data_IF_109924192721
#
_entry.id   IF_109924192721
#
_cell.length_a   1.000
_cell.length_b   1.000
_cell.length_c   1.000
_cell.angle_alpha   90.00
_cell.angle_beta   90.00
_cell.angle_gamma   90.00
#
_symmetry.space_group_name_H-M   'P 1'
#
loop_
_entity.id
_entity.type
_entity.pdbx_description
1 polymer ?
#
# COMPACT_ATOMS: atom_id res chain seq x y z
N UNK A 1 -13.90 6.67 5.23
CA UNK A 1 -12.74 5.77 5.07
C UNK A 1 -12.50 4.39 5.86
N UNK A 2 -12.74 4.16 6.82
CA UNK A 2 -12.58 2.57 7.47
C UNK A 2 -13.67 1.77 6.93
N UNK A 3 -14.84 2.12 6.66
CA UNK A 3 -15.95 1.35 5.62
C UNK A 3 -15.55 0.62 4.14
N UNK A 4 -14.93 2.15 3.91
CA UNK A 4 -13.94 2.00 2.67
C UNK A 4 -12.82 0.67 2.34
N UNK A 5 -12.02 1.06 3.16
CA UNK A 5 -10.89 0.30 4.01
C UNK A 5 -11.46 -1.07 3.86
N UNK A 6 -12.33 -1.27 4.46
CA UNK A 6 -12.97 -2.61 4.99
C UNK A 6 -13.12 -3.46 3.86
N UNK A 7 -13.77 -2.65 3.31
CA UNK A 7 -14.46 -3.55 1.86
C UNK A 7 -12.93 -3.92 0.43
N UNK A 8 -12.21 -2.83 0.57
CA UNK A 8 -11.01 -2.92 -0.14
C UNK A 8 -10.38 -4.28 0.65
N UNK A 9 -9.83 -3.85 1.63
CA UNK A 9 -9.42 -5.28 2.86
C UNK A 9 -9.98 -7.06 1.76
N UNK A 10 -11.36 -6.98 2.30
CA UNK A 10 -12.31 -8.21 2.06
C UNK A 10 -11.92 -8.37 0.28
N UNK A 11 -12.00 -7.43 -0.40
CA UNK A 11 -11.84 -7.45 -1.95
C UNK A 11 -10.69 -8.18 -2.16
N UNK A 12 -9.41 -8.07 -1.30
CA UNK A 12 -8.31 -8.40 -1.89
C UNK A 12 -7.43 -9.72 -0.36
N UNK A 13 -8.79 -10.30 -0.11
CA UNK A 13 -8.28 -11.12 1.23
C UNK A 13 -7.78 -12.42 0.23
N UNK A 14 -8.42 -12.83 -0.76
CA UNK A 14 -7.84 -14.07 -1.75
C UNK A 14 -6.47 -13.90 -2.24
N UNK A 15 -6.34 -12.61 -2.42
CA UNK A 15 -4.72 -12.34 -3.07
C UNK A 15 -3.85 -13.21 -2.66
N UNK A 16 -3.06 -14.04 -3.58
CA UNK A 16 -1.83 -14.96 -2.94
C UNK A 16 -0.41 -14.21 -3.88
N UNK A 17 0.76 -14.42 -3.46
CA UNK A 17 2.13 -13.97 -4.19
C UNK A 17 2.86 -15.53 -3.88
N UNK A 18 3.67 -16.20 -4.90
CA UNK A 18 4.41 -17.54 -4.83
C UNK A 18 3.50 -18.54 -3.59
N UNK A 19 2.03 -18.80 -3.91
CA UNK A 19 1.24 -19.49 -2.91
C UNK A 19 1.08 -19.35 -1.45
N UNK A 20 1.41 -17.74 -1.37
CA UNK A 20 1.25 -17.57 0.32
C UNK A 20 0.53 -16.51 0.32
N UNK A 21 -0.48 -15.68 1.17
CA UNK A 21 -1.52 -14.61 0.64
C UNK A 21 -0.69 -13.70 1.68
N UNK A 22 -0.86 -12.57 0.95
CA UNK A 22 -0.10 -11.24 0.74
C UNK A 22 -0.45 -10.68 2.64
N UNK A 23 -0.55 -9.51 2.87
CA UNK A 23 -1.04 -9.02 4.19
C UNK A 23 -1.69 -7.65 3.43
N UNK A 24 -2.76 -7.42 3.58
CA UNK A 24 -3.35 -6.19 3.00
C UNK A 24 -4.21 -5.69 4.40
N UNK A 25 -4.09 -4.32 4.50
CA UNK A 25 -4.72 -3.62 5.52
C UNK A 25 -4.62 -1.86 4.61
N UNK A 26 -5.52 -1.08 5.57
CA UNK A 26 -5.22 0.39 5.14
C UNK A 26 -4.90 1.46 6.46
N UNK A 27 -5.06 2.39 5.77
CA UNK A 27 -5.41 3.67 6.53
C UNK A 27 -3.93 4.92 6.78
N UNK A 28 -3.63 5.68 7.57
CA UNK A 28 -2.39 6.26 7.85
C UNK A 28 -1.16 6.30 8.06
N UNK A 29 -0.20 6.71 7.65
CA UNK A 29 1.30 5.97 8.23
C UNK A 29 1.48 5.95 9.24
N UNK A 30 0.41 6.52 10.49
CA UNK A 30 0.83 6.56 12.21
C UNK A 30 -0.16 4.93 11.93
N UNK A 31 -0.97 4.79 11.24
CA UNK A 31 -1.67 2.93 11.75
C UNK A 31 -1.04 2.04 10.96
N UNK A 32 -0.06 2.62 9.33
CA UNK A 32 0.75 1.48 8.96
C UNK A 32 2.16 1.24 9.97
N UNK A 33 2.49 2.63 10.86
CA UNK A 33 3.50 2.04 12.05
C UNK A 33 3.50 1.08 13.21
N UNK A 34 2.07 1.44 13.44
CA UNK A 34 1.37 0.67 14.61
C UNK A 34 0.97 -1.49 13.52
N UNK A 35 0.38 -1.13 12.81
CA UNK A 35 0.57 -2.47 11.95
C UNK A 35 1.75 -3.04 11.85
N UNK A 36 2.50 -2.35 11.59
CA UNK A 36 4.22 -3.08 11.60
C UNK A 36 4.65 -3.47 12.91
N UNK A 37 4.80 -2.82 13.93
CA UNK A 37 4.64 -2.99 15.65
C UNK A 37 3.99 -3.82 16.18
N UNK A 38 2.68 -4.59 15.68
CA UNK A 38 2.01 -5.13 15.89
C UNK A 38 2.23 -6.38 15.54
N UNK A 39 2.82 -6.92 14.14
CA UNK A 39 3.25 -8.17 13.67
C UNK A 39 4.60 -8.28 14.26
N UNK A 40 5.38 -7.17 14.96
CA UNK A 40 6.88 -7.55 14.91
C UNK A 40 6.91 -8.13 16.63
N UNK A 41 6.14 -7.32 17.41
CA UNK A 41 5.61 -8.07 19.00
C UNK A 41 4.98 -9.17 18.39
N UNK A 42 3.86 -9.43 17.47
CA UNK A 42 3.27 -11.10 17.62
C UNK A 42 4.50 -12.43 16.49
N UNK A 43 5.37 -11.64 16.11
CA UNK A 43 6.53 -12.78 15.11
C UNK A 43 5.26 -12.69 14.29
N UNK A 44 5.07 -12.15 13.84
CA UNK A 44 4.35 -12.75 12.29
C UNK A 44 5.08 -11.61 11.20
N UNK A 45 4.39 -12.61 9.67
CA UNK A 45 5.06 -11.96 8.55
C UNK A 45 4.55 -10.92 8.24
N UNK A 46 5.66 -9.48 7.93
CA UNK A 46 4.91 -8.26 6.94
C UNK A 46 4.59 -8.08 6.23
N UNK A 47 5.42 -8.79 4.94
CA UNK A 47 5.52 -8.45 4.35
C UNK A 47 5.76 -10.04 2.68
N UNK A 48 5.09 -9.67 1.94
CA UNK A 48 4.45 -8.34 0.81
C UNK A 48 3.27 -7.70 1.48
N UNK A 49 3.12 -6.87 1.38
CA UNK A 49 1.90 -5.84 2.01
C UNK A 49 1.39 -4.98 1.04
N UNK A 50 0.03 -5.03 0.82
CA UNK A 50 -0.74 -4.39 -0.34
C UNK A 50 -1.65 -3.13 1.07
N UNK A 51 -1.14 -1.97 0.81
CA UNK A 51 -1.69 -0.66 2.05
C UNK A 51 -2.61 0.34 1.31
N UNK A 52 -3.61 0.19 1.61
CA UNK A 52 -4.79 1.06 0.62
C UNK A 52 -4.38 2.98 1.78
N UNK A 53 -4.15 4.11 1.14
CA UNK A 53 -5.03 5.18 1.46
C UNK A 53 -5.79 5.65 0.81
N UNK A 54 -7.18 6.01 1.43
CA UNK A 54 -7.93 6.69 0.87
C UNK A 54 -8.21 8.19 1.01
N UNK A 55 -7.84 8.78 0.37
CA UNK A 55 -7.72 10.14 -0.13
C UNK A 55 -9.14 11.12 0.03
N UNK A 56 -9.90 10.69 -0.59
CA UNK A 56 -11.37 11.29 -0.39
C UNK A 56 -12.56 10.02 -0.90
N UNK A 57 -13.44 10.78 -0.75
CA UNK A 57 -14.93 9.62 -1.00
C UNK A 57 -16.23 10.13 -1.33
N UNK A 58 -16.99 9.86 -2.09
CA UNK A 58 -18.63 10.34 -2.18
C UNK A 58 -19.44 8.90 -2.06
N UNK A 59 -20.22 9.31 -0.80
CA UNK A 59 -21.06 8.20 -1.09
C UNK A 59 -22.48 8.60 -1.75
N UNK A 60 -22.67 7.57 -2.79
CA UNK A 60 -23.43 7.56 -4.40
C UNK A 60 -24.32 6.34 -4.22
N UNK A 61 -25.36 6.33 -3.79
CA UNK A 61 -26.89 5.05 -3.82
C UNK A 61 -26.00 4.19 -3.30
N UNK A 62 -25.77 2.74 -3.81
CA UNK A 62 -25.25 1.79 -3.44
C UNK A 62 -24.01 1.38 -3.49
N UNK A 63 -22.72 2.76 -3.75
CA UNK A 63 -21.54 2.27 -3.93
C UNK A 63 -20.90 3.50 -3.11
N UNK A 64 -19.50 3.46 -3.03
CA UNK A 64 -18.69 4.31 -2.81
C UNK A 64 -17.65 4.79 -3.80
N UNK A 65 -17.84 6.11 -4.24
CA UNK A 65 -16.73 6.84 -5.43
C UNK A 65 -15.62 6.92 -5.10
N UNK A 66 -14.79 6.51 -4.73
CA UNK A 66 -13.22 7.00 -3.70
C UNK A 66 -11.99 7.27 -4.72
N UNK A 67 -11.49 8.06 -4.23
CA UNK A 67 -9.71 8.39 -4.38
C UNK A 67 -8.94 7.71 -3.99
N UNK A 68 -8.06 6.38 -4.58
CA UNK A 68 -7.58 5.37 -3.52
C UNK A 68 -5.66 5.89 -4.32
N UNK A 69 -5.08 5.88 -2.75
CA UNK A 69 -3.56 5.02 -3.25
C UNK A 69 -3.58 4.04 -3.07
N UNK A 70 -3.19 2.93 -3.92
CA UNK A 70 -2.41 2.13 -3.64
C UNK A 70 -1.06 1.41 -3.17
N UNK A 71 -0.51 1.07 -2.64
CA UNK A 71 1.23 0.85 -2.02
C UNK A 71 1.26 -0.40 -1.82
N UNK A 72 2.07 -0.94 -2.65
CA UNK A 72 2.71 -2.54 -2.44
C UNK A 72 4.33 -1.93 -1.51
N UNK A 73 4.33 -2.80 -0.51
CA UNK A 73 5.55 -2.65 0.60
C UNK A 73 6.12 -4.11 0.42
N UNK A 74 7.63 -4.16 0.05
CA UNK A 74 8.16 -5.57 0.29
C UNK A 74 9.30 -4.94 1.41
N UNK A 75 10.48 -5.37 1.92
CA UNK A 75 11.16 -5.56 2.53
C UNK A 75 12.60 -5.38 2.15
N UNK A 76 13.72 -4.04 2.29
CA UNK A 76 14.82 -4.31 1.50
C UNK A 76 15.91 -4.31 2.49
N UNK A 77 17.39 -3.67 1.96
CA UNK A 77 18.18 -3.82 3.06
C UNK A 77 19.00 -2.13 2.88
N UNK A 78 19.33 -1.77 3.77
CA UNK A 78 20.15 -0.68 4.01
C UNK A 78 21.22 -0.33 2.85
N UNK A 79 21.60 -1.61 2.73
CA UNK A 79 23.10 -1.66 1.94
C UNK A 79 22.69 -2.19 0.30
N UNK A 80 21.59 -2.24 0.00
CA UNK A 80 20.97 -2.42 -0.98
C UNK A 80 21.32 -1.28 -2.54
N UNK A 81 22.41 -1.12 -3.63
CA UNK A 81 22.18 -0.59 -4.76
C UNK A 81 20.75 -0.63 -5.44
N UNK A 82 20.52 0.84 -6.28
CA UNK A 82 19.55 0.58 -7.51
C UNK A 82 19.34 -0.82 -8.15
N UNK A 83 20.82 -1.41 -8.24
CA UNK A 83 20.84 -2.62 -9.35
C UNK A 83 19.98 -3.57 -8.26
N UNK A 84 20.70 -3.48 -7.13
CA UNK A 84 20.31 -4.68 -6.39
C UNK A 84 19.11 -4.88 -6.01
N UNK A 85 18.16 -3.54 -5.65
CA UNK A 85 16.96 -3.00 -5.37
C UNK A 85 15.83 -3.61 -6.33
N UNK A 86 16.11 -3.25 -7.61
CA UNK A 86 15.82 -3.39 -9.18
C UNK A 86 15.86 -5.10 -8.92
N UNK A 87 16.69 -5.63 -8.86
CA UNK A 87 17.31 -7.38 -9.35
C UNK A 87 16.12 -8.20 -8.25
N UNK A 88 16.17 -7.49 -7.34
CA UNK A 88 15.98 -8.93 -6.08
C UNK A 88 14.67 -8.55 -5.30
N UNK A 89 14.23 -6.96 -5.53
CA UNK A 89 12.84 -6.31 -4.78
C UNK A 89 11.89 -6.15 -5.81
N UNK A 90 11.85 -5.34 -6.75
CA UNK A 90 11.54 -4.91 -8.00
C UNK A 90 11.19 -6.11 -9.18
N UNK A 91 12.05 -6.51 -9.85
CA UNK A 91 11.81 -7.66 -10.79
C UNK A 91 11.06 -8.90 -10.08
N UNK A 92 11.71 -9.13 -8.81
CA UNK A 92 11.27 -10.42 -8.43
C UNK A 92 9.94 -9.64 -7.59
N UNK A 93 9.46 -9.36 -6.82
CA UNK A 93 8.17 -9.06 -5.76
C UNK A 93 7.46 -8.14 -6.56
N UNK A 94 7.99 -6.78 -6.24
CA UNK A 94 6.99 -5.60 -6.56
C UNK A 94 6.65 -5.75 -8.05
N UNK A 95 6.71 -6.00 -8.76
CA UNK A 95 6.29 -5.67 -10.62
C UNK A 95 5.46 -6.86 -10.36
N UNK A 96 5.56 -8.01 -9.96
CA UNK A 96 4.96 -9.34 -10.44
C UNK A 96 3.60 -9.12 -9.45
N UNK A 97 3.38 -8.63 -8.36
CA UNK A 97 2.50 -8.36 -7.37
C UNK A 97 1.94 -7.47 -7.81
N UNK A 98 2.30 -6.31 -8.23
CA UNK A 98 1.78 -5.17 -8.91
C UNK A 98 0.79 -5.81 -10.06
N UNK A 99 1.61 -6.53 -10.80
CA UNK A 99 0.14 -7.43 -12.04
C UNK A 99 -0.93 -7.93 -11.01
N UNK A 100 -0.44 -8.72 -10.65
CA UNK A 100 -1.44 -9.65 -9.55
C UNK A 100 -2.92 -8.52 -9.33
N UNK A 101 -2.16 -7.67 -8.67
CA UNK A 101 -3.08 -5.99 -7.86
C UNK A 101 -4.14 -5.62 -9.21
N UNK A 102 -3.15 -5.34 -9.82
CA UNK A 102 -4.20 -4.80 -11.37
C UNK A 102 -4.89 -6.15 -11.69
N UNK A 103 -4.84 -6.80 -12.17
CA UNK A 103 -5.40 -7.96 -12.85
C UNK A 103 -6.86 -8.19 -12.03
N UNK A 104 -6.83 -8.35 -10.23
CA UNK A 104 -7.21 -8.22 -9.54
C UNK A 104 -8.40 -6.91 -9.09
N UNK A 105 -7.96 -6.02 -9.98
CA UNK A 105 -8.59 -4.63 -10.03
C UNK A 105 -9.53 -4.67 -11.25
N UNK A 106 -8.60 -5.31 -12.03
CA UNK A 106 -9.60 -5.19 -13.53
C UNK A 106 -10.49 -6.05 -13.48
N UNK A 107 -10.64 -7.62 -12.85
CA UNK A 107 -11.51 -8.60 -12.87
C UNK A 107 -12.72 -8.72 -12.15
N UNK A 108 -12.44 -7.62 -10.75
CA UNK A 108 -13.24 -7.60 -9.74
C UNK A 108 -14.70 -7.30 -10.61
N UNK A 109 -15.79 -7.79 -9.33
CA UNK A 109 -17.03 -7.39 -9.89
C UNK A 109 -17.47 -6.53 -8.95
N UNK A 110 -16.96 -5.98 -7.88
CA UNK A 110 -17.24 -5.29 -6.80
C UNK A 110 -16.45 -4.00 -7.11
N UNK A 111 -15.39 -3.79 -7.91
CA UNK A 111 -14.75 -2.02 -8.24
C UNK A 111 -15.13 -2.45 -9.54
N UNK A 112 -15.16 -1.00 -9.86
CA UNK A 112 -15.00 -0.36 -10.75
C UNK A 112 -14.11 0.74 -11.45
N UNK A 113 -13.27 0.53 -11.63
CA UNK A 113 -12.52 1.81 -12.01
C UNK A 113 -12.16 2.54 -13.16
N UNK A 114 -13.06 3.91 -12.19
CA UNK A 114 -13.16 5.10 -13.15
C UNK A 114 -11.70 6.10 -14.50
N UNK A 115 -12.32 5.54 -15.52
CA UNK A 115 -11.92 5.61 -17.04
C UNK A 115 -11.50 4.78 -17.57
N UNK A 116 -10.88 5.03 -18.91
CA UNK A 116 -10.65 3.72 -19.61
C UNK A 116 -9.40 3.00 -19.51
N UNK A 117 -9.26 1.77 -18.89
CA UNK A 117 -8.56 0.83 -18.26
C UNK A 117 -6.86 1.37 -19.23
N UNK A 118 -6.78 1.63 -20.31
CA UNK A 118 -5.20 1.48 -20.32
C UNK A 118 -4.84 3.03 -20.23
N UNK A 119 -5.22 3.70 -19.65
CA UNK A 119 -5.25 5.10 -19.24
C UNK A 119 -5.34 5.40 -17.67
N UNK A 120 -5.72 4.81 -16.46
CA UNK A 120 -6.13 5.20 -15.14
C UNK A 120 -4.97 4.51 -14.56
N UNK A 121 -4.22 3.41 -15.21
CA UNK A 121 -3.56 2.67 -14.55
C UNK A 121 -1.71 3.57 -14.96
N UNK A 122 -1.38 5.21 -14.46
CA UNK A 122 -0.26 6.02 -14.80
C UNK A 122 0.17 6.55 -13.85
N UNK A 123 1.04 7.18 -13.82
CA UNK A 123 2.11 8.17 -13.02
C UNK A 123 2.00 7.15 -11.62
N UNK A 124 2.56 5.87 -11.85
CA UNK A 124 3.07 4.32 -11.12
C UNK A 124 4.40 5.05 -10.83
N UNK A 125 4.74 5.16 -9.36
CA UNK A 125 6.31 5.32 -8.77
C UNK A 125 6.96 4.44 -7.68
N UNK A 126 8.03 4.41 -8.03
CA UNK A 126 8.92 3.16 -7.45
C UNK A 126 9.87 4.44 -6.23
N UNK A 127 9.62 3.81 -4.75
CA UNK A 127 9.64 4.76 -4.23
C UNK A 127 10.79 3.76 -3.23
N UNK A 128 11.98 3.73 -3.33
CA UNK A 128 13.36 3.68 -2.85
C UNK A 128 13.38 3.78 -1.17
N UNK A 129 13.44 2.97 -0.39
CA UNK A 129 14.03 3.33 1.16
C UNK A 129 12.69 3.92 1.78
N UNK A 130 11.52 3.93 1.25
CA UNK A 130 10.64 4.51 1.79
C UNK A 130 10.50 4.73 3.47
N UNK A 131 10.66 5.47 3.71
CA UNK A 131 11.07 5.88 5.35
C UNK A 131 9.81 5.81 6.13
N UNK A 132 9.66 4.79 6.66
CA UNK A 132 8.13 4.53 7.63
C UNK A 132 8.87 5.62 8.75
N UNK A 133 8.68 6.64 9.01
CA UNK A 133 9.24 7.75 10.26
C UNK A 133 8.75 7.52 11.68
N UNK A 134 9.21 6.13 12.60
CA UNK A 134 8.89 5.97 13.66
C UNK A 134 8.84 7.26 14.54
N UNK A 135 9.12 8.18 14.80
CA UNK A 135 9.36 9.39 15.73
C UNK A 135 7.84 9.85 16.01
N UNK A 136 7.50 9.68 16.71
CA UNK A 136 5.80 10.05 17.23
C UNK A 136 6.09 11.46 17.78
N UNK A 137 7.02 12.16 18.09
CA UNK A 137 7.23 13.78 18.26
C UNK A 137 7.05 14.80 17.17
N UNK A 138 6.99 14.41 16.11
CA UNK A 138 7.22 14.95 15.20
C UNK A 138 5.58 14.97 14.00
N UNK A 139 4.90 14.18 14.91
CA UNK A 139 3.50 13.91 13.90
C UNK A 139 2.69 14.78 14.50
N UNK A 140 2.67 15.92 13.66
CA UNK A 140 1.29 17.22 14.39
C UNK A 140 0.46 16.97 13.14
N UNK A 141 -0.39 16.49 13.79
CA UNK A 141 -2.10 16.79 13.26
C UNK A 141 -2.27 16.23 11.38
N UNK A 142 -2.89 15.38 10.94
CA UNK A 142 -3.67 15.31 10.30
C UNK A 142 -3.16 15.59 8.41
N UNK A 143 -1.39 14.86 8.48
CA UNK A 143 -0.46 15.78 7.02
C UNK A 143 -1.31 14.11 6.48
N UNK A 144 -1.39 13.91 5.41
CA UNK A 144 -1.74 13.37 4.05
C UNK A 144 -0.27 12.97 3.44
N UNK A 145 0.95 12.51 3.99
CA UNK A 145 2.21 13.01 3.92
C UNK A 145 2.53 11.57 3.51
N UNK A 146 2.45 11.18 2.33
CA UNK A 146 3.61 9.83 2.08
C UNK A 146 5.20 11.03 1.31
N UNK A 147 5.21 12.25 1.60
CA UNK A 147 6.61 13.48 1.45
C UNK A 147 7.77 12.53 1.70
N UNK A 148 8.23 12.52 0.36
CA UNK A 148 9.77 12.02 0.12
C UNK A 148 10.64 12.90 1.06
N UNK A 149 11.17 12.95 2.50
CA UNK A 149 12.49 13.32 3.19
C UNK A 149 13.18 12.04 4.23
N UNK A 150 14.13 11.36 4.35
CA UNK A 150 14.96 10.95 5.09
C UNK A 150 15.57 11.93 5.89
N UNK A 151 15.07 12.37 6.95
CA UNK A 151 15.56 13.01 7.94
C UNK A 151 16.87 12.09 8.55
N UNK A 152 17.85 12.65 8.73
CA UNK A 152 19.22 11.43 9.25
C UNK A 152 19.14 12.55 10.87
N UNK A 153 18.38 11.74 11.96
CA UNK A 153 18.26 11.41 13.32
C UNK A 153 19.16 10.66 13.95
N UNK A 154 20.22 10.68 14.56
CA UNK A 154 20.50 9.99 15.24
C UNK A 154 20.09 9.78 16.35
N UNK A 155 19.35 8.63 16.29
CA UNK A 155 18.65 7.85 17.22
C UNK A 155 18.74 6.20 16.77
N UNK A 156 18.95 5.38 17.62
CA UNK A 156 18.94 3.89 17.34
C UNK A 156 17.49 3.51 17.09
N UNK A 157 16.50 3.89 15.96
CA UNK A 157 15.21 3.65 15.58
C UNK A 157 15.31 2.29 14.53
N UNK A 158 14.63 1.62 14.93
CA UNK A 158 14.57 0.25 14.45
C UNK A 158 14.21 0.71 12.35
N UNK A 159 14.92 1.06 12.01
CA UNK A 159 14.35 1.33 10.29
C UNK A 159 14.43 0.40 9.87
N UNK A 160 12.93 0.09 9.51
CA UNK A 160 12.82 -1.05 8.47
C UNK A 160 12.76 -0.05 7.22
N UNK A 161 14.16 -0.76 6.36
CA UNK A 161 14.22 -0.38 5.17
C UNK A 161 12.97 -1.04 4.28
N UNK A 162 12.09 -0.35 3.74
CA UNK A 162 10.66 -0.62 2.65
C UNK A 162 11.24 -0.10 1.38
N UNK A 163 11.27 -1.08 0.07
CA UNK A 163 10.68 -0.16 -1.19
C UNK A 163 9.38 -0.55 -1.37
N UNK A 164 8.46 0.60 -2.59
CA UNK A 164 7.54 0.78 -2.43
C UNK A 164 7.23 0.87 -3.79
N UNK A 165 6.02 0.52 -4.53
CA UNK A 165 5.47 0.19 -5.92
C UNK A 165 4.12 1.40 -5.28
N UNK A 166 3.96 2.77 -5.90
CA UNK A 166 2.80 2.72 -5.63
C UNK A 166 1.70 3.77 -6.86
N UNK A 167 0.63 3.29 -6.73
CA UNK A 167 0.04 4.20 -8.08
C UNK A 167 -1.53 4.68 -7.58
N UNK A 168 -2.26 5.61 -7.85
CA UNK A 168 -3.47 5.95 -7.79
C UNK A 168 -4.67 5.82 -8.60
N UNK A 169 -5.46 5.28 -7.87
CA UNK A 169 -7.09 4.93 -9.00
C UNK A 169 -7.98 6.19 -8.43
N UNK A 170 -9.10 6.52 -9.15
CA UNK A 170 -10.50 6.85 -8.65
C UNK A 170 -10.87 5.44 -9.21
N UNK A 171 -11.84 4.85 -8.43
CA UNK A 171 -12.81 3.45 -7.87
C UNK A 171 -14.17 3.59 -7.76
N UNK A 172 -15.27 2.87 -8.03
CA UNK A 172 -16.45 2.68 -7.46
C UNK A 172 -16.24 1.70 -6.96
N UNK A 173 -16.63 1.34 -5.59
CA UNK A 173 -16.89 0.20 -4.82
C UNK A 173 -18.21 -0.08 -4.57
N UNK A 174 -18.75 -1.53 -4.82
CA UNK A 174 -20.28 -1.67 -3.96
C UNK A 174 -20.32 -1.60 -2.78
N UNK A 175 -20.97 -0.86 -1.42
CA UNK A 175 -21.56 -1.04 -0.68
C UNK A 175 -21.30 -2.52 -0.01
N UNK A 176 -22.07 -3.43 -0.74
CA UNK A 176 -21.92 -4.97 -0.52
C UNK A 176 -21.49 -6.28 -1.47
N UNK A 177 -19.91 -6.18 -1.25
CA UNK A 177 -19.60 -7.49 -2.14
C UNK A 177 -20.21 -8.60 -2.21
N UNK A 178 -20.46 -8.72 -3.78
CA UNK A 178 -21.00 -9.94 -4.13
C UNK A 178 -19.82 -11.46 -4.26
#
# INVERSE_FOLDING_TARGET
MITIGMLLRNEFADVTFNDEPINTDFGTQKMLIEWIKDKDRSNQKKYPLLWFVIDSYNDINDQYEAKVRFILFYQSKYHFKNKDRFELVYNKTLNPLYEIVKEKLISSRNINIMGLQNQVFKNIVDADNYGVNFDTLTIKRQEHDFSREAERGKQSIAQEVLDAKIFELTIKINKKLC
#
